data_IF_530279731862
#
_entry.id   IF_530279731862
#
_cell.length_a   1.000
_cell.length_b   1.000
_cell.length_c   1.000
_cell.angle_alpha   90.00
_cell.angle_beta   90.00
_cell.angle_gamma   90.00
#
_symmetry.space_group_name_H-M   'P 1'
#
loop_
_entity.id
_entity.type
_entity.pdbx_description
1 polymer ?
#
# COMPACT_ATOMS: atom_id res chain seq x y z
N UNK A 1 -50.02 52.39 57.61
CA UNK A 1 -49.77 52.85 56.32
C UNK A 1 -49.81 51.71 55.03
N UNK A 2 -50.61 50.83 54.50
CA UNK A 2 -50.24 50.27 53.78
C UNK A 2 -49.96 50.20 52.28
N UNK A 3 -49.16 50.05 51.58
CA UNK A 3 -49.37 49.61 49.61
C UNK A 3 -48.74 48.78 49.65
N UNK A 4 -49.60 47.68 49.33
CA UNK A 4 -49.92 47.14 47.97
C UNK A 4 -49.00 47.03 47.43
N UNK A 5 -48.51 45.58 46.93
CA UNK A 5 -49.19 44.62 45.80
C UNK A 5 -49.13 43.24 45.89
N UNK A 6 -50.10 43.04 44.87
CA UNK A 6 -50.94 41.69 44.68
C UNK A 6 -49.61 41.11 43.70
N UNK A 7 -49.89 39.90 43.49
CA UNK A 7 -51.07 38.95 42.63
C UNK A 7 -50.40 37.56 42.77
N UNK A 8 -51.56 36.30 42.86
CA UNK A 8 -51.45 35.43 42.84
C UNK A 8 -51.26 35.01 41.47
N UNK A 9 -50.66 33.80 41.09
CA UNK A 9 -51.42 32.59 39.98
C UNK A 9 -50.05 31.82 39.13
N UNK A 10 -50.10 30.75 39.72
CA UNK A 10 -49.56 29.58 38.83
C UNK A 10 -50.89 29.42 37.85
N UNK A 11 -50.29 28.64 36.18
CA UNK A 11 -50.09 27.33 36.62
C UNK A 11 -49.44 27.17 35.23
N UNK A 12 -49.31 25.93 35.33
CA UNK A 12 -48.99 24.76 34.60
C UNK A 12 -49.09 25.22 32.55
N UNK A 13 -47.37 25.04 32.35
CA UNK A 13 -47.15 24.66 30.71
C UNK A 13 -45.85 23.57 30.69
N UNK A 14 -46.08 22.48 30.79
CA UNK A 14 -45.12 21.30 30.60
C UNK A 14 -44.33 21.50 28.91
N UNK A 15 -43.07 21.15 29.30
CA UNK A 15 -42.06 20.32 28.28
C UNK A 15 -41.89 21.15 26.88
N UNK A 16 -40.99 21.29 26.68
CA UNK A 16 -40.44 20.75 25.21
C UNK A 16 -38.79 20.71 25.72
N UNK A 17 -38.27 19.65 25.62
CA UNK A 17 -36.65 19.30 25.67
C UNK A 17 -36.33 20.21 24.43
N UNK A 18 -35.38 20.83 24.45
CA UNK A 18 -33.91 20.28 23.52
C UNK A 18 -32.97 20.68 24.23
N UNK A 19 -32.23 19.80 24.87
CA UNK A 19 -31.16 19.38 24.90
C UNK A 19 -30.65 18.73 23.81
N UNK A 20 -29.77 19.91 23.28
CA UNK A 20 -28.97 19.58 22.33
C UNK A 20 -28.51 18.41 22.53
N UNK A 21 -28.02 17.75 22.85
CA UNK A 21 -26.81 16.49 23.66
C UNK A 21 -25.74 17.43 22.61
N UNK A 22 -25.29 18.68 23.42
CA UNK A 22 -23.44 18.59 23.67
C UNK A 22 -23.11 17.10 24.12
N UNK A 23 -22.71 15.64 23.28
CA UNK A 23 -22.06 15.02 23.58
C UNK A 23 -20.59 15.58 23.82
N UNK A 24 -20.63 16.04 25.66
CA UNK A 24 -18.90 16.20 25.75
C UNK A 24 -17.87 15.00 25.23
N UNK A 25 -17.28 15.88 24.35
CA UNK A 25 -16.35 14.79 23.78
C UNK A 25 -15.36 14.87 25.10
N UNK A 26 -15.70 13.30 25.96
CA UNK A 26 -14.93 13.27 27.38
C UNK A 26 -13.56 13.50 26.69
N UNK A 27 -12.37 14.18 27.25
CA UNK A 27 -10.95 14.14 26.82
C UNK A 27 -11.07 12.53 27.20
N UNK A 28 -10.34 12.35 25.55
CA UNK A 28 -9.59 10.76 25.62
C UNK A 28 -8.56 10.43 26.53
N UNK A 29 -8.87 9.50 27.72
CA UNK A 29 -7.94 9.07 28.45
C UNK A 29 -6.54 8.91 27.20
N UNK A 30 -5.66 9.75 27.70
CA UNK A 30 -4.21 10.11 27.15
C UNK A 30 -3.37 8.23 27.72
N UNK A 31 -3.71 7.60 28.33
CA UNK A 31 -3.31 6.46 28.21
C UNK A 31 -4.17 5.24 27.30
N UNK A 32 -5.53 5.85 26.81
CA UNK A 32 -5.89 5.03 25.49
C UNK A 32 -5.75 5.40 24.50
N UNK A 33 -5.37 6.74 24.49
CA UNK A 33 -4.89 7.03 23.03
C UNK A 33 -3.15 6.45 22.86
N UNK A 34 -2.35 6.61 23.93
CA UNK A 34 -1.02 5.44 23.85
C UNK A 34 -0.88 4.65 23.45
N UNK A 35 -2.45 3.77 24.37
CA UNK A 35 -2.28 2.59 23.19
C UNK A 35 -2.87 1.74 22.35
N UNK A 36 -3.77 2.90 21.52
CA UNK A 36 -4.39 3.05 20.20
C UNK A 36 -3.07 3.64 19.48
N UNK A 37 -2.62 3.92 19.37
CA UNK A 37 -0.92 4.66 18.80
C UNK A 37 -0.33 3.94 18.38
N UNK A 38 0.48 2.80 19.26
CA UNK A 38 0.78 1.57 19.44
C UNK A 38 0.73 0.78 19.16
N UNK A 39 -0.91 0.29 19.09
CA UNK A 39 -1.51 -0.89 18.39
C UNK A 39 -1.60 -0.56 16.70
N UNK A 40 -1.51 0.85 16.51
CA UNK A 40 -1.76 1.15 14.80
C UNK A 40 -0.43 0.92 14.22
N UNK A 41 0.35 1.19 15.10
CA UNK A 41 1.80 0.99 14.58
C UNK A 41 2.31 -0.42 14.43
N UNK A 42 2.06 -1.56 15.44
CA UNK A 42 1.89 -2.32 15.65
C UNK A 42 1.67 -3.07 14.28
N UNK A 43 0.55 -2.88 13.96
CA UNK A 43 -0.46 -3.26 12.79
C UNK A 43 0.56 -2.88 11.62
N UNK A 44 0.88 -1.38 11.03
CA UNK A 44 0.86 -0.55 10.32
C UNK A 44 2.64 -1.29 9.63
N UNK A 45 3.22 -1.24 10.57
CA UNK A 45 4.72 -1.72 10.47
C UNK A 45 5.39 -2.58 9.33
N UNK A 46 4.77 -4.26 9.81
CA UNK A 46 4.39 -5.32 9.11
C UNK A 46 3.85 -5.18 7.42
N UNK A 47 3.62 -4.01 7.09
CA UNK A 47 2.84 -3.84 5.70
C UNK A 47 4.05 -3.28 4.99
N UNK A 48 4.51 -2.50 5.42
CA UNK A 48 5.96 -1.79 5.00
C UNK A 48 7.29 -3.09 4.82
N UNK A 49 7.33 -3.61 5.81
CA UNK A 49 7.97 -4.98 5.34
C UNK A 49 7.71 -5.76 4.54
N UNK A 50 6.19 -6.27 4.49
CA UNK A 50 5.76 -7.11 3.29
C UNK A 50 5.89 -6.00 2.28
N UNK A 51 5.60 -5.26 1.53
CA UNK A 51 5.70 -4.52 0.88
C UNK A 51 7.65 -4.59 0.05
N UNK A 52 8.45 -4.24 1.02
CA UNK A 52 9.86 -3.99 1.19
C UNK A 52 10.02 -5.35 0.25
N UNK A 53 9.51 -6.42 0.87
CA UNK A 53 9.91 -7.78 0.14
C UNK A 53 9.16 -8.53 -0.82
N UNK A 54 8.43 -7.66 -0.67
CA UNK A 54 7.42 -7.66 -2.58
C UNK A 54 8.04 -7.25 -3.40
N UNK A 55 8.26 -6.02 -3.07
CA UNK A 55 9.34 -5.11 -4.23
C UNK A 55 10.45 -5.72 -4.67
N UNK A 56 11.26 -6.37 -3.56
CA UNK A 56 12.67 -7.10 -3.87
C UNK A 56 12.55 -7.92 -4.73
N UNK A 57 11.25 -9.00 -4.04
CA UNK A 57 11.54 -10.49 -5.05
C UNK A 57 11.01 -10.01 -5.89
N UNK A 58 9.98 -8.90 -6.53
CA UNK A 58 9.56 -8.72 -8.22
C UNK A 58 11.07 -8.28 -8.95
N UNK A 59 11.79 -7.25 -8.37
CA UNK A 59 12.79 -6.47 -8.97
C UNK A 59 14.18 -7.33 -9.11
N UNK A 60 13.70 -8.53 -8.37
CA UNK A 60 15.41 -9.69 -8.61
C UNK A 60 14.90 -10.26 -9.55
N UNK A 61 13.25 -11.03 -9.79
CA UNK A 61 13.20 -11.46 -10.92
C UNK A 61 13.49 -11.04 -12.34
N UNK A 62 13.45 -9.78 -12.41
CA UNK A 62 13.78 -8.74 -13.80
C UNK A 62 14.98 -8.68 -13.78
N UNK A 63 15.31 -7.91 -13.38
CA UNK A 63 16.71 -6.81 -13.37
C UNK A 63 18.35 -7.66 -13.67
N UNK A 64 18.06 -8.91 -13.36
CA UNK A 64 19.55 -9.98 -14.03
C UNK A 64 19.35 -9.80 -15.25
N UNK A 65 18.19 -10.14 -16.17
CA UNK A 65 18.12 -9.95 -17.43
C UNK A 65 17.77 -9.19 -18.42
N UNK A 66 17.28 -8.13 -17.43
CA UNK A 66 17.05 -7.13 -18.17
C UNK A 66 17.82 -6.22 -19.41
N UNK A 67 19.14 -5.97 -18.78
CA UNK A 67 20.51 -5.60 -19.55
C UNK A 67 20.66 -6.21 -21.20
N UNK A 68 20.66 -7.68 -20.86
CA UNK A 68 20.44 -8.65 -22.15
C UNK A 68 19.25 -8.27 -22.97
N UNK A 69 18.37 -8.49 -22.29
CA UNK A 69 17.18 -8.48 -22.86
C UNK A 69 16.63 -7.02 -23.87
N UNK A 70 17.32 -5.67 -23.29
CA UNK A 70 17.33 -4.66 -23.79
C UNK A 70 18.39 -4.42 -25.13
N UNK A 71 19.17 -5.15 -24.82
CA UNK A 71 20.68 -5.68 -25.91
C UNK A 71 20.45 -5.87 -27.32
N UNK A 72 19.17 -7.02 -26.51
CA UNK A 72 18.57 -7.95 -28.02
C UNK A 72 18.02 -7.29 -28.83
N UNK A 73 16.86 -6.08 -28.21
CA UNK A 73 16.09 -5.51 -29.00
C UNK A 73 16.39 -5.32 -30.64
N UNK A 74 17.22 -4.51 -30.73
CA UNK A 74 17.70 -3.72 -32.06
C UNK A 74 17.96 -5.29 -33.25
N UNK A 75 18.71 -5.84 -32.44
CA UNK A 75 18.71 -7.61 -33.44
C UNK A 75 17.22 -7.93 -33.72
N UNK A 76 16.55 -8.38 -32.76
CA UNK A 76 14.86 -8.58 -33.00
C UNK A 76 14.08 -7.41 -34.01
N UNK A 77 14.66 -6.01 -34.02
CA UNK A 77 13.95 -5.07 -35.25
C UNK A 77 14.27 -5.46 -36.00
N UNK A 78 15.57 -5.68 -36.59
CA UNK A 78 15.91 -6.36 -37.73
C UNK A 78 15.31 -7.57 -38.38
N UNK A 79 15.36 -8.66 -37.23
CA UNK A 79 14.45 -10.05 -37.67
C UNK A 79 13.34 -9.23 -38.27
N UNK A 80 12.13 -8.30 -37.37
CA UNK A 80 10.89 -8.04 -37.81
C UNK A 80 10.67 -7.11 -39.17
N UNK A 81 12.31 -6.71 -39.75
CA UNK A 81 11.90 -6.22 -40.83
C UNK A 81 12.28 -7.26 -42.15
N UNK A 82 13.31 -7.88 -41.61
CA UNK A 82 13.24 -9.31 -42.52
C UNK A 82 12.00 -10.57 -42.97
N UNK A 83 11.57 -10.11 -41.91
CA UNK A 83 10.14 -11.35 -41.85
C UNK A 83 8.96 -10.64 -42.73
N UNK A 84 9.27 -9.41 -42.22
CA UNK A 84 8.08 -8.46 -43.46
C UNK A 84 8.41 -8.72 -44.85
N UNK A 85 9.85 -8.17 -45.06
CA UNK A 85 10.26 -8.37 -46.25
C UNK A 85 9.93 -9.89 -47.20
N UNK A 86 10.21 -11.12 -46.51
CA UNK A 86 9.86 -12.30 -46.83
C UNK A 86 8.27 -12.38 -46.69
N UNK A 87 7.62 -11.93 -46.09
CA UNK A 87 6.07 -12.34 -46.20
C UNK A 87 5.77 -11.59 -47.68
N UNK A 88 6.08 -10.44 -47.47
CA UNK A 88 5.97 -9.64 -48.88
C UNK A 88 6.34 -10.01 -49.96
N UNK A 89 7.20 -10.58 -50.40
CA UNK A 89 8.43 -11.46 -51.02
C UNK A 89 7.36 -12.64 -51.59
N UNK A 90 6.84 -13.69 -50.64
CA UNK A 90 5.94 -15.20 -50.92
C UNK A 90 4.73 -14.80 -51.01
N UNK A 91 4.02 -13.83 -50.48
CA UNK A 91 2.81 -12.94 -51.49
C UNK A 91 2.83 -12.69 -52.87
N UNK A 92 3.55 -12.09 -53.18
CA UNK A 92 4.16 -11.68 -54.38
C UNK A 92 4.26 -13.05 -55.49
N UNK A 93 5.26 -13.64 -54.64
CA UNK A 93 5.49 -14.98 -55.50
C UNK A 93 4.03 -15.91 -55.98
N UNK A 94 3.41 -16.32 -54.26
CA UNK A 94 2.08 -16.92 -54.45
C UNK A 94 0.81 -16.33 -55.51
N UNK A 95 1.04 -14.69 -55.99
CA UNK A 95 0.34 -14.23 -57.43
C UNK A 95 0.78 -14.74 -58.26
N UNK A 96 1.91 -15.82 -58.14
CA UNK A 96 2.20 -15.91 -59.90
C UNK A 96 1.52 -17.44 -60.21
N UNK A 97 1.26 -18.15 -59.21
CA UNK A 97 1.15 -19.99 -59.40
C UNK A 97 -0.56 -19.88 -58.45
N UNK A 98 -0.66 -21.11 -59.05
CA UNK A 98 -2.33 -21.38 -58.18
C UNK A 98 -2.05 -21.53 -56.73
N UNK A 99 -2.81 -21.10 -56.29
CA UNK A 99 -3.34 -21.35 -54.72
C UNK A 99 -3.02 -22.77 -54.14
N UNK A 100 -2.66 -22.96 -53.29
CA UNK A 100 -2.77 -24.10 -52.47
C UNK A 100 -2.99 -23.97 -50.72
N UNK A 101 -3.42 -25.10 -50.19
CA UNK A 101 -2.98 -24.54 -48.27
C UNK A 101 -2.17 -24.64 -48.08
N UNK A 102 -0.81 -25.13 -48.62
CA UNK A 102 0.22 -24.72 -48.13
C UNK A 102 1.02 -23.26 -48.00
N UNK A 103 0.34 -22.48 -49.15
CA UNK A 103 0.77 -21.11 -49.58
C UNK A 103 0.14 -20.27 -48.08
N UNK A 104 -0.99 -20.21 -47.09
CA UNK A 104 -1.68 -20.10 -46.40
C UNK A 104 -0.90 -20.80 -45.08
N UNK A 105 -0.44 -21.71 -44.98
CA UNK A 105 -0.21 -22.18 -43.80
C UNK A 105 1.70 -21.38 -43.30
N UNK A 106 2.39 -21.11 -44.98
CA UNK A 106 3.43 -20.52 -45.14
C UNK A 106 3.42 -19.06 -44.40
N UNK A 107 2.77 -18.35 -44.90
CA UNK A 107 2.24 -16.84 -44.56
C UNK A 107 1.72 -16.77 -42.83
N UNK A 108 1.15 -17.54 -42.59
CA UNK A 108 0.71 -17.54 -41.56
C UNK A 108 1.46 -17.75 -40.33
N UNK A 109 2.61 -18.40 -40.72
CA UNK A 109 3.54 -18.81 -40.10
C UNK A 109 4.66 -17.87 -39.67
N UNK A 110 4.73 -17.24 -40.70
CA UNK A 110 5.96 -15.77 -40.98
C UNK A 110 4.81 -14.90 -40.06
N UNK A 111 3.65 -14.35 -40.26
CA UNK A 111 2.86 -13.77 -39.40
C UNK A 111 2.91 -14.01 -37.83
N UNK A 112 3.00 -15.07 -37.58
CA UNK A 112 3.05 -15.28 -36.31
C UNK A 112 4.46 -15.27 -35.44
N UNK A 113 5.49 -15.52 -36.92
CA UNK A 113 7.00 -15.67 -36.35
C UNK A 113 6.76 -13.37 -35.99
N UNK A 114 6.56 -12.66 -36.93
CA UNK A 114 6.43 -11.13 -36.53
C UNK A 114 5.60 -10.77 -35.09
N UNK A 115 4.65 -11.39 -34.90
CA UNK A 115 4.03 -11.26 -34.05
C UNK A 115 4.72 -11.86 -32.40
N UNK A 116 5.49 -12.92 -32.33
CA UNK A 116 6.30 -13.29 -31.89
C UNK A 116 7.10 -12.49 -31.06
N UNK A 117 8.26 -11.91 -32.34
CA UNK A 117 8.75 -10.85 -31.66
C UNK A 117 8.67 -9.60 -31.72
N UNK A 118 7.58 -8.76 -32.16
CA UNK A 118 7.11 -7.74 -31.89
C UNK A 118 6.56 -7.75 -30.05
N UNK A 119 5.75 -9.10 -29.81
CA UNK A 119 5.37 -9.41 -27.92
C UNK A 119 6.76 -9.87 -27.20
N UNK A 120 7.86 -10.01 -28.16
CA UNK A 120 9.01 -10.03 -26.72
C UNK A 120 9.34 -8.68 -26.97
N UNK A 121 9.82 -7.98 -28.13
CA UNK A 121 10.16 -6.41 -27.52
C UNK A 121 8.99 -5.48 -26.55
N UNK A 122 7.50 -5.96 -26.65
CA UNK A 122 6.87 -5.01 -25.86
C UNK A 122 7.02 -5.87 -24.76
N UNK A 123 7.21 -7.42 -24.28
CA UNK A 123 7.36 -7.62 -22.88
C UNK A 123 8.83 -6.88 -22.35
N UNK A 124 9.92 -6.62 -23.15
CA UNK A 124 10.79 -6.41 -22.21
C UNK A 124 10.46 -4.79 -22.12
N UNK A 125 9.97 -3.77 -22.89
CA UNK A 125 9.58 -2.35 -22.95
C UNK A 125 8.74 -2.36 -21.41
N UNK A 126 7.95 -3.27 -21.53
CA UNK A 126 6.85 -3.21 -20.47
C UNK A 126 7.37 -3.76 -19.28
N UNK A 127 8.46 -4.63 -18.83
CA UNK A 127 9.21 -4.95 -17.67
C UNK A 127 10.25 -3.46 -17.20
N UNK A 128 10.91 -3.18 -18.15
CA UNK A 128 11.64 -1.73 -18.04
C UNK A 128 11.07 -0.74 -17.30
N UNK A 129 9.82 -0.63 -17.78
CA UNK A 129 8.77 0.32 -16.73
C UNK A 129 8.04 -0.03 -15.62
N UNK A 130 7.97 -1.42 -15.42
CA UNK A 130 7.71 -2.17 -13.99
C UNK A 130 8.84 -1.86 -13.36
N UNK A 131 10.25 -1.79 -13.73
CA UNK A 131 11.57 -1.71 -13.23
C UNK A 131 11.57 0.04 -12.49
N UNK A 132 11.21 0.82 -13.68
CA UNK A 132 11.26 2.00 -13.09
C UNK A 132 10.22 2.73 -12.33
N UNK A 133 9.22 2.13 -11.95
CA UNK A 133 8.44 2.19 -10.89
C UNK A 133 8.56 1.37 -9.33
N UNK A 134 8.94 0.17 -9.51
CA UNK A 134 9.55 -0.25 -8.19
C UNK A 134 10.36 0.04 -7.65
N UNK A 135 11.38 0.42 -8.34
CA UNK A 135 12.49 0.50 -7.68
C UNK A 135 12.28 2.00 -6.85
N UNK A 136 12.02 2.83 -7.69
CA UNK A 136 11.64 4.20 -6.61
C UNK A 136 10.55 3.98 -5.25
N UNK A 137 9.51 3.48 -5.83
CA UNK A 137 8.92 2.61 -4.32
C UNK A 137 9.66 1.52 -3.56
N UNK A 138 10.70 1.10 -4.11
CA UNK A 138 11.43 0.31 -2.49
C UNK A 138 11.92 1.43 -2.22
N UNK A 139 12.91 2.42 -2.47
CA UNK A 139 13.62 3.12 -1.87
C UNK A 139 12.90 3.82 -0.75
N UNK A 140 11.24 5.35 -1.31
CA UNK A 140 10.49 5.20 -0.26
C UNK A 140 10.02 4.53 0.96
N UNK A 141 9.73 2.88 0.57
CA UNK A 141 9.01 2.37 1.18
C UNK A 141 10.41 2.21 2.41
N UNK A 142 11.43 1.72 2.38
CA UNK A 142 12.78 1.24 3.11
C UNK A 142 12.81 3.15 4.07
N UNK A 143 12.72 4.35 3.27
CA UNK A 143 12.80 5.13 4.08
C UNK A 143 12.11 5.46 5.18
N UNK A 144 10.58 5.13 4.71
CA UNK A 144 9.73 5.02 5.65
C UNK A 144 9.25 4.09 6.69
N UNK A 145 9.60 3.37 6.48
CA UNK A 145 9.85 2.12 7.84
C UNK A 145 10.93 2.22 8.35
N UNK A 146 11.75 2.66 7.68
CA UNK A 146 12.85 3.17 9.11
C UNK A 146 12.60 4.69 9.78
N UNK A 147 11.98 5.51 9.16
CA UNK A 147 11.31 6.48 9.50
C UNK A 147 10.73 5.95 10.71
N UNK A 148 9.55 4.75 11.07
CA UNK A 148 8.26 4.02 11.53
C UNK A 148 8.73 3.83 12.46
N UNK A 149 9.93 2.90 11.96
CA UNK A 149 10.62 2.15 13.33
C UNK A 149 10.89 2.60 14.42
N UNK A 150 12.05 3.67 14.00
CA UNK A 150 12.37 4.51 15.02
C UNK A 150 11.47 5.41 15.76
N UNK A 151 10.31 5.76 15.07
CA UNK A 151 9.28 6.08 16.26
C UNK A 151 8.61 5.35 17.20
N UNK A 152 8.29 4.19 17.18
CA UNK A 152 7.55 3.12 17.39
C UNK A 152 9.02 2.49 18.62
N UNK A 153 9.82 2.29 18.37
CA UNK A 153 10.89 2.06 19.10
C UNK A 153 11.20 3.35 20.50
N UNK A 154 11.12 4.01 19.98
CA UNK A 154 11.58 5.18 21.17
C UNK A 154 10.13 5.42 21.94
N UNK A 155 8.89 5.33 21.39
CA UNK A 155 7.79 5.40 21.72
C UNK A 155 7.50 3.99 22.69
N UNK A 156 7.90 2.48 22.02
CA UNK A 156 7.16 1.86 23.29
C UNK A 156 8.93 1.68 24.66
N UNK A 157 9.77 2.06 24.12
CA UNK A 157 11.23 1.94 25.34
C UNK A 157 10.40 2.94 25.99
N UNK A 158 9.88 4.02 25.76
CA UNK A 158 9.72 5.11 26.91
C UNK A 158 8.71 4.73 27.40
N UNK A 159 7.33 3.52 26.98
CA UNK A 159 6.54 3.41 27.87
C UNK A 159 6.95 2.10 28.79
N UNK A 160 7.97 1.35 28.24
CA UNK A 160 8.28 0.36 28.83
C UNK A 160 9.36 1.08 30.52
N UNK A 161 9.47 2.30 30.00
CA UNK A 161 10.27 2.33 31.30
C UNK A 161 9.52 3.10 32.02
N UNK A 162 8.75 4.01 31.50
CA UNK A 162 7.32 4.65 32.53
C UNK A 162 6.33 3.54 33.65
N UNK A 163 6.42 2.45 32.90
CA UNK A 163 5.90 1.21 34.09
C UNK A 163 7.13 0.35 34.93
N UNK A 164 8.12 0.90 35.11
CA UNK A 164 8.28 0.49 36.21
C UNK A 164 8.27 1.23 37.97
N UNK A 165 8.39 0.30 38.69
CA UNK A 165 7.90 0.84 39.86
C UNK A 165 8.24 1.98 40.44
N UNK A 166 9.68 2.11 40.35
CA UNK A 166 10.82 3.46 40.76
C UNK A 166 10.39 4.80 39.90
N UNK A 167 9.53 4.67 38.53
CA UNK A 167 9.11 5.86 37.96
C UNK A 167 7.96 6.05 38.80
N UNK A 168 7.78 7.61 38.85
CA UNK A 168 6.29 8.40 39.17
C UNK A 168 5.42 8.50 38.49
N UNK A 169 4.16 8.66 38.69
CA UNK A 169 3.04 8.79 37.35
C UNK A 169 3.37 9.89 36.39
N UNK A 170 4.14 11.14 37.06
CA UNK A 170 4.71 12.05 35.91
C UNK A 170 5.34 11.39 34.76
N UNK A 171 6.28 10.33 35.30
CA UNK A 171 6.86 9.52 33.89
C UNK A 171 6.09 9.32 32.31
N UNK A 172 4.68 9.28 32.33
CA UNK A 172 4.24 9.11 30.93
C UNK A 172 3.73 10.55 30.23
N UNK A 173 3.54 11.35 31.38
CA UNK A 173 4.04 13.15 30.77
C UNK A 173 4.87 13.79 30.02
N UNK A 174 6.14 13.11 30.97
CA UNK A 174 7.53 13.76 30.59
C UNK A 174 8.28 12.67 29.24
N UNK A 175 8.33 11.60 29.69
CA UNK A 175 8.69 10.81 28.09
C UNK A 175 7.89 10.24 27.32
N UNK A 176 6.92 10.09 27.46
CA UNK A 176 5.67 9.32 26.33
C UNK A 176 5.20 10.44 25.47
N UNK A 177 3.95 11.34 26.53
CA UNK A 177 3.37 12.14 25.65
C UNK A 177 4.21 13.35 24.64
N UNK A 178 5.49 13.18 24.60
CA UNK A 178 6.40 14.41 23.73
C UNK A 178 6.11 13.26 22.71
N UNK A 179 6.20 11.85 22.62
CA UNK A 179 6.43 11.08 21.28
C UNK A 179 5.57 10.93 20.23
N UNK A 180 4.09 11.33 21.32
CA UNK A 180 2.72 11.11 20.39
C UNK A 180 2.69 11.24 19.08
N UNK A 181 2.91 12.91 18.55
CA UNK A 181 3.30 13.40 17.62
C UNK A 181 3.87 12.95 16.39
N UNK A 182 4.55 12.37 17.13
CA UNK A 182 6.49 12.13 16.34
C UNK A 182 5.48 10.59 15.58
N UNK A 183 4.87 9.43 16.22
CA UNK A 183 5.06 8.37 16.18
C UNK A 183 3.59 8.85 15.45
N UNK A 184 2.53 9.61 15.28
CA UNK A 184 1.53 9.56 14.85
C UNK A 184 1.65 10.37 13.51
N UNK A 185 2.78 11.31 13.41
CA UNK A 185 3.35 12.43 12.17
C UNK A 185 3.96 10.61 11.03
N UNK A 186 4.58 9.77 11.55
CA UNK A 186 5.30 8.66 11.04
C UNK A 186 4.37 7.97 10.31
N UNK A 187 3.06 7.69 11.53
CA UNK A 187 2.03 7.15 10.56
C UNK A 187 1.02 7.32 9.69
N UNK A 188 0.98 9.05 9.53
CA UNK A 188 0.35 9.18 8.52
C UNK A 188 0.87 9.34 7.64
N UNK A 189 1.97 9.88 7.57
CA UNK A 189 3.26 9.71 6.48
C UNK A 189 3.36 8.40 5.82
N UNK A 190 3.06 6.72 6.22
CA UNK A 190 3.13 5.51 5.78
C UNK A 190 1.66 5.27 5.87
N UNK A 191 0.65 5.92 5.87
CA UNK A 191 -0.49 5.95 5.24
C UNK A 191 -0.57 6.61 4.25
N UNK A 192 -0.08 8.08 3.69
CA UNK A 192 -0.28 8.21 2.24
C UNK A 192 1.22 7.96 1.70
N UNK A 193 1.61 7.40 1.97
CA UNK A 193 2.94 6.39 0.92
C UNK A 193 1.97 5.33 0.91
N UNK A 194 1.37 4.60 1.54
CA UNK A 194 0.71 3.46 0.79
C UNK A 194 -0.45 4.35 -0.02
N UNK A 195 -0.99 4.82 0.41
CA UNK A 195 -2.21 5.56 -0.97
C UNK A 195 -1.11 5.46 -2.24
N UNK A 196 -0.04 6.40 -1.94
CA UNK A 196 0.30 6.99 -3.25
C UNK A 196 0.87 5.83 -4.11
N UNK A 197 1.07 4.76 -3.40
CA UNK A 197 1.66 3.58 -4.49
C UNK A 197 0.98 2.47 -4.56
N UNK A 198 -0.35 2.79 -4.28
CA UNK A 198 -1.20 1.67 -4.43
C UNK A 198 -2.21 1.76 -6.09
N UNK A 199 -1.63 2.98 -6.49
CA UNK A 199 -2.22 2.66 -8.09
C UNK A 199 -1.17 2.48 -8.88
N UNK A 200 0.23 2.92 -8.78
CA UNK A 200 1.20 2.46 -9.67
C UNK A 200 1.57 0.95 -9.63
N UNK A 201 1.55 0.59 -8.17
CA UNK A 201 2.28 -1.39 -8.28
C UNK A 201 0.94 -1.65 -8.14
N UNK A 202 -0.18 -1.60 -8.45
CA UNK A 202 -1.83 -2.50 -8.76
C UNK A 202 -1.15 -3.68 -9.60
N UNK A 203 -0.73 -3.24 -11.00
CA UNK A 203 -0.21 -4.27 -12.22
C UNK A 203 1.13 -4.80 -12.08
N UNK A 204 1.87 -4.35 -10.78
CA UNK A 204 3.35 -4.76 -10.92
C UNK A 204 3.53 -5.80 -9.78
N UNK A 205 3.32 -4.76 -8.09
CA UNK A 205 3.44 -5.45 -7.09
C UNK A 205 2.40 -5.29 -6.35
N UNK A 206 1.68 -5.76 -6.60
CA UNK A 206 -0.23 -6.10 -5.86
C UNK A 206 -0.19 -6.37 -4.34
N UNK A 207 -0.36 -5.17 -3.71
CA UNK A 207 -0.63 -5.21 -2.40
C UNK A 207 -2.39 -4.83 -2.10
N UNK A 208 -2.71 -5.47 -0.80
CA UNK A 208 -4.47 -5.27 -0.26
C UNK A 208 -4.30 -4.02 -0.22
N UNK A 209 -5.47 -2.84 -0.37
CA UNK A 209 -5.89 -1.96 0.37
C UNK A 209 -6.92 -1.74 1.90
N UNK A 210 -6.16 -3.11 2.16
CA UNK A 210 -6.55 -3.58 4.02
C UNK A 210 -5.11 -3.06 4.59
N UNK A 211 -4.09 -2.64 3.63
CA UNK A 211 -2.93 -2.27 4.44
C UNK A 211 -3.11 -0.77 5.14
N UNK A 212 -3.54 -0.22 3.32
CA UNK A 212 -3.84 1.45 3.83
C UNK A 212 -5.21 1.53 5.17
N UNK A 213 -5.63 0.78 4.93
CA UNK A 213 -7.49 1.20 6.11
C UNK A 213 -6.67 0.94 7.58
N UNK A 214 -5.74 -0.11 8.03
CA UNK A 214 -5.15 -0.34 9.33
C UNK A 214 -3.97 0.33 9.40
N UNK A 215 -3.27 1.41 8.41
CA UNK A 215 -2.55 2.55 8.79
C UNK A 215 -3.34 3.70 9.21
N UNK A 216 -4.69 3.95 8.57
CA UNK A 216 -5.51 4.84 8.83
C UNK A 216 -5.89 5.28 10.43
N UNK A 217 -5.70 6.78 10.71
CA UNK A 217 -6.10 7.12 11.33
C UNK A 217 -7.36 6.44 12.23
N UNK A 218 -8.63 6.20 10.96
CA UNK A 218 -9.50 6.07 11.47
C UNK A 218 -9.79 3.84 11.84
N UNK A 219 -9.08 3.32 11.76
CA UNK A 219 -8.83 1.99 11.59
C UNK A 219 -8.99 1.95 12.73
N UNK A 220 -10.67 0.87 12.61
CA UNK A 220 -11.15 0.11 13.69
C UNK A 220 -10.48 -1.01 14.39
N UNK A 221 -10.27 -0.68 16.17
CA UNK A 221 -9.53 -1.59 16.51
C UNK A 221 -10.12 -3.34 16.45
N UNK A 222 -9.11 -4.01 15.15
CA UNK A 222 -9.38 -5.37 15.75
C UNK A 222 -9.84 -5.91 14.29
N UNK A 223 -9.85 -5.26 12.91
CA UNK A 223 -10.23 -6.40 11.98
C UNK A 223 -9.21 -7.35 10.78
N UNK A 224 -7.73 -7.29 11.91
CA UNK A 224 -7.04 -8.13 11.05
C UNK A 224 -6.75 -9.66 12.22
N UNK A 225 -7.45 -9.95 13.33
CA UNK A 225 -7.18 -11.03 13.68
C UNK A 225 -7.85 -11.89 13.06
N UNK A 226 -7.75 -12.67 12.40
CA UNK A 226 -8.16 -14.00 11.59
C UNK A 226 -6.46 -14.97 11.90
N UNK A 227 -6.49 -15.88 12.63
CA UNK A 227 -5.83 -16.85 13.02
C UNK A 227 -5.60 -17.48 11.77
N UNK A 228 -4.17 -17.56 10.95
CA UNK A 228 -4.50 -18.64 10.02
C UNK A 228 -4.21 -19.88 10.92
N UNK A 229 -5.10 -20.77 10.14
CA UNK A 229 -5.15 -22.04 10.99
C UNK A 229 -3.80 -23.20 10.21
N UNK A 230 -2.98 -22.42 10.48
CA UNK A 230 -1.58 -23.09 9.88
C UNK A 230 0.17 -23.21 10.42
N UNK A 231 -0.25 -23.00 11.71
CA UNK A 231 0.89 -23.53 12.70
C UNK A 231 0.49 -24.58 13.68
N UNK A 232 0.27 -25.84 13.29
CA UNK A 232 0.54 -26.95 14.49
C UNK A 232 1.71 -26.46 14.69
N UNK A 233 2.03 -26.66 15.84
CA UNK A 233 3.97 -27.15 16.33
C UNK A 233 4.01 -28.22 16.43
N UNK A 234 4.90 -29.03 15.76
CA UNK A 234 5.43 -30.54 16.31
C UNK A 234 5.82 -30.92 17.67
N UNK A 235 4.32 -31.55 18.24
CA UNK A 235 5.29 -32.37 20.12
C UNK A 235 6.70 -33.11 19.62
N UNK A 236 7.07 -32.90 20.31
CA UNK A 236 8.45 -33.76 19.95
C UNK A 236 9.06 -33.51 21.59
#
# INVERSE_FOLDING_TARGET
>A
MPLIKASMQLPVLAVALLYTGLASAQPADPQAETLQLERRAEQCAPHLESLERLLIDKIHGLEPTMGERLRQIPEIERRIAHLHQQLDQERQDYEKVSWRPEHRIRLEALENEIWNNQSAIHSTQLDERNLTVMKPALSSTRQQQSALLQQLDAFTAARHDCEHPQRGPQCYAEEVLPLHPLLKSALDDTHALLETLWSPLSDVAFYSMAWIDDCAATAPPGFGQQPSPWFHAPAG
#
